data_IF_029445639625
#
_entry.id   IF_029445639625
#
_cell.length_a   1.000
_cell.length_b   1.000
_cell.length_c   1.000
_cell.angle_alpha   90.00
_cell.angle_beta   90.00
_cell.angle_gamma   90.00
#
_symmetry.space_group_name_H-M   'P 1'
#
loop_
_entity.id
_entity.type
_entity.pdbx_description
1 polymer ?
#
# COMPACT_ATOMS: atom_id res chain seq x y z
N UNK A 1 11.71 -28.24 10.30
CA UNK A 1 11.42 -27.40 9.08
C UNK A 1 11.94 -28.52 8.53
N UNK A 2 11.09 -28.17 6.82
CA UNK A 2 11.24 -28.79 5.87
C UNK A 2 12.06 -28.61 4.67
N UNK A 3 13.41 -28.63 5.00
CA UNK A 3 14.70 -28.06 4.56
C UNK A 3 15.39 -28.81 4.43
N UNK A 4 16.39 -28.77 2.99
CA UNK A 4 17.15 -29.30 2.27
C UNK A 4 18.41 -28.83 2.02
N UNK A 5 18.62 -27.86 2.05
CA UNK A 5 19.88 -27.12 2.09
C UNK A 5 21.23 -28.26 2.36
N UNK A 6 22.16 -28.87 1.29
CA UNK A 6 23.18 -29.12 2.22
C UNK A 6 23.87 -28.88 3.33
N UNK A 7 24.54 -29.23 4.35
CA UNK A 7 25.51 -29.53 5.21
C UNK A 7 26.39 -28.42 5.08
N UNK A 8 26.80 -28.08 3.81
CA UNK A 8 28.21 -26.90 3.37
C UNK A 8 27.64 -26.52 2.43
N UNK A 9 26.55 -26.02 2.62
CA UNK A 9 25.70 -24.68 1.77
C UNK A 9 26.13 -23.26 1.50
N UNK A 10 26.60 -22.82 0.49
CA UNK A 10 27.63 -21.55 0.34
C UNK A 10 26.27 -21.32 -0.43
N UNK A 11 25.30 -19.99 0.55
CA UNK A 11 24.33 -19.81 -0.35
C UNK A 11 24.56 -18.08 -1.64
N UNK A 12 24.40 -18.63 -2.91
CA UNK A 12 24.86 -17.44 -3.41
C UNK A 12 24.14 -15.89 -3.42
N UNK A 13 22.99 -15.93 -3.03
CA UNK A 13 22.08 -14.76 -2.74
C UNK A 13 22.65 -14.58 -1.44
N UNK A 14 22.88 -14.98 -0.43
CA UNK A 14 23.74 -14.55 0.87
C UNK A 14 25.08 -13.60 0.43
N UNK A 15 25.75 -14.32 -0.45
CA UNK A 15 26.90 -14.14 -1.14
C UNK A 15 26.68 -12.85 -2.10
N UNK A 16 25.60 -12.94 -2.62
CA UNK A 16 25.69 -11.65 -3.59
C UNK A 16 24.98 -10.18 -2.85
N UNK A 17 24.27 -11.08 -1.37
CA UNK A 17 23.94 -9.45 -0.70
C UNK A 17 25.18 -8.88 -0.18
N UNK A 18 25.84 -9.78 0.34
CA UNK A 18 27.08 -8.93 1.06
C UNK A 18 28.19 -8.85 -0.09
N UNK A 19 28.15 -8.61 -1.23
CA UNK A 19 29.53 -8.28 -2.30
C UNK A 19 30.32 -9.14 -2.81
N UNK A 20 29.92 -10.76 -2.46
CA UNK A 20 30.90 -11.48 -2.13
C UNK A 20 30.60 -12.22 -4.02
N UNK A 21 31.76 -12.37 -4.47
CA UNK A 21 31.80 -13.02 -5.63
C UNK A 21 32.23 -14.53 -6.02
N UNK A 22 32.13 -15.23 -6.62
CA UNK A 22 32.59 -16.37 -6.74
C UNK A 22 32.07 -17.49 -7.63
N UNK A 23 32.46 -18.78 -7.94
CA UNK A 23 31.96 -19.30 -9.17
C UNK A 23 30.97 -20.03 -8.97
N UNK A 24 30.20 -19.92 -7.86
CA UNK A 24 28.78 -20.33 -7.56
C UNK A 24 27.75 -18.97 -7.84
N UNK A 25 27.54 -18.07 -8.07
CA UNK A 25 27.26 -16.61 -7.94
C UNK A 25 27.49 -16.19 -9.40
N UNK A 26 26.30 -16.25 -10.11
CA UNK A 26 25.98 -15.54 -11.37
C UNK A 26 25.66 -14.24 -11.23
N UNK A 27 24.74 -13.72 -10.75
CA UNK A 27 24.19 -12.20 -9.82
C UNK A 27 25.33 -11.62 -9.74
N UNK A 28 25.14 -10.18 -10.19
CA UNK A 28 26.61 -9.14 -9.51
C UNK A 28 26.11 -7.94 -8.71
N UNK A 29 26.20 -7.42 -8.51
CA UNK A 29 26.12 -6.40 -7.07
C UNK A 29 25.17 -5.14 -8.40
N UNK A 30 25.97 -4.96 -9.63
CA UNK A 30 25.01 -4.44 -10.90
C UNK A 30 23.57 -5.25 -11.42
N UNK A 31 23.68 -6.02 -10.77
CA UNK A 31 22.20 -6.63 -11.46
C UNK A 31 20.97 -5.93 -10.22
N UNK A 32 21.59 -5.25 -9.01
CA UNK A 32 20.52 -5.56 -7.92
C UNK A 32 20.07 -3.73 -8.58
N UNK A 33 18.58 -4.08 -8.38
CA UNK A 33 17.41 -2.85 -8.49
C UNK A 33 16.50 -2.28 -7.55
N UNK A 34 17.05 -3.38 -5.90
CA UNK A 34 16.47 -2.50 -4.90
C UNK A 34 17.05 -3.21 -3.62
N UNK A 35 17.75 -2.85 -2.28
CA UNK A 35 17.82 -2.89 -1.29
C UNK A 35 17.46 -2.13 -0.26
N UNK A 36 17.20 -2.41 0.65
CA UNK A 36 16.62 -1.76 1.82
C UNK A 36 17.20 -2.51 3.05
N UNK A 37 16.64 -2.58 4.50
CA UNK A 37 17.34 -3.42 5.90
C UNK A 37 16.62 -4.55 5.89
N UNK A 38 15.76 -4.85 5.06
CA UNK A 38 14.95 -6.52 5.16
C UNK A 38 14.86 -7.08 3.80
N UNK A 39 15.09 -6.39 2.78
CA UNK A 39 15.35 -7.31 0.96
C UNK A 39 15.84 -6.54 0.28
N UNK A 40 16.48 -7.71 -0.35
CA UNK A 40 17.46 -7.23 -2.02
C UNK A 40 16.66 -8.03 -3.00
N UNK A 41 16.11 -6.67 -4.02
CA UNK A 41 15.86 -7.43 -5.15
C UNK A 41 16.87 -6.93 -6.58
N UNK A 42 16.74 -7.85 -7.62
CA UNK A 42 17.99 -7.85 -8.46
C UNK A 42 17.62 -8.81 -9.62
N UNK A 43 17.61 -8.50 -10.96
CA UNK A 43 17.60 -9.21 -12.39
C UNK A 43 18.03 -10.26 -12.29
N UNK A 44 17.63 -11.37 -12.80
CA UNK A 44 17.81 -12.79 -12.26
C UNK A 44 18.65 -13.30 -13.66
N UNK A 45 19.84 -13.35 -13.43
CA UNK A 45 21.02 -14.23 -13.99
C UNK A 45 20.12 -15.13 -15.15
N UNK A 46 19.18 -16.15 -15.08
CA UNK A 46 18.49 -16.77 -15.91
C UNK A 46 17.12 -16.10 -16.36
N UNK A 47 16.55 -16.06 -18.03
CA UNK A 47 15.25 -15.55 -18.31
C UNK A 47 14.44 -16.49 -18.99
N UNK A 48 13.69 -16.04 -19.89
CA UNK A 48 12.95 -17.19 -20.72
C UNK A 48 12.92 -15.73 -22.19
N UNK A 49 12.85 -16.73 -22.80
CA UNK A 49 13.04 -16.15 -24.61
C UNK A 49 11.84 -14.99 -24.92
N UNK A 50 11.27 -14.92 -24.36
CA UNK A 50 10.23 -13.91 -24.38
C UNK A 50 9.71 -12.95 -23.22
N UNK A 51 10.72 -13.32 -22.16
CA UNK A 51 10.26 -12.48 -21.09
C UNK A 51 11.44 -12.29 -20.03
N UNK A 52 12.31 -11.35 -20.99
CA UNK A 52 13.35 -10.40 -20.40
C UNK A 52 12.92 -9.31 -19.16
N UNK A 53 14.00 -9.19 -18.01
CA UNK A 53 14.22 -8.72 -17.07
C UNK A 53 13.72 -8.51 -16.17
N UNK A 54 13.31 -10.51 -16.25
CA UNK A 54 12.77 -10.89 -14.78
C UNK A 54 13.63 -10.79 -13.47
N UNK A 55 13.04 -10.61 -12.66
CA UNK A 55 13.50 -10.03 -11.15
C UNK A 55 13.16 -11.14 -10.11
N UNK A 56 14.59 -11.13 -9.01
CA UNK A 56 14.01 -11.97 -8.24
C UNK A 56 14.14 -11.22 -7.10
N UNK A 57 13.19 -11.43 -5.73
CA UNK A 57 13.46 -10.62 -4.50
C UNK A 57 13.68 -11.49 -3.59
N UNK A 58 14.48 -11.23 -2.59
CA UNK A 58 14.53 -11.93 -1.53
C UNK A 58 14.86 -11.67 -0.11
N UNK A 59 14.89 -11.94 0.81
CA UNK A 59 15.05 -11.32 2.11
C UNK A 59 16.44 -11.33 2.45
N UNK A 60 17.80 -10.18 3.13
CA UNK A 60 18.27 -10.04 3.61
C UNK A 60 18.69 -11.16 4.70
N UNK A 61 18.26 -11.86 5.42
CA UNK A 61 18.45 -12.67 6.24
C UNK A 61 18.19 -14.02 5.70
N UNK A 62 18.80 -14.87 6.14
CA UNK A 62 19.20 -16.53 5.19
C UNK A 62 17.73 -16.92 5.97
N UNK A 63 16.86 -17.08 4.94
CA UNK A 63 15.50 -17.92 5.34
C UNK A 63 15.00 -19.66 3.99
N UNK A 64 15.61 -20.30 4.45
CA UNK A 64 15.58 -21.30 3.23
C UNK A 64 14.13 -21.16 1.80
N UNK A 65 13.09 -21.50 2.71
CA UNK A 65 11.72 -21.54 1.86
C UNK A 65 10.81 -20.85 2.41
N UNK A 66 9.55 -20.53 2.18
CA UNK A 66 8.45 -20.02 2.80
C UNK A 66 8.11 -20.76 4.55
N UNK A 67 8.45 -21.76 4.76
CA UNK A 67 7.62 -22.66 6.09
C UNK A 67 8.99 -21.72 7.41
N UNK A 68 9.87 -21.31 6.55
CA UNK A 68 10.90 -20.48 7.80
C UNK A 68 10.82 -18.82 7.75
N UNK A 69 10.05 -18.43 6.53
CA UNK A 69 10.13 -17.11 6.76
C UNK A 69 9.06 -16.68 7.81
N UNK A 70 9.42 -15.59 8.26
CA UNK A 70 8.70 -15.09 9.35
C UNK A 70 7.70 -13.75 8.79
N UNK A 71 6.26 -13.42 9.00
CA UNK A 71 5.21 -12.89 8.13
C UNK A 71 5.70 -11.37 8.32
N UNK A 72 6.88 -11.30 8.88
CA UNK A 72 7.20 -9.42 9.29
C UNK A 72 7.58 -9.17 7.27
N UNK A 73 8.80 -10.08 7.08
CA UNK A 73 9.29 -10.19 5.29
C UNK A 73 8.36 -10.20 4.20
N UNK A 74 7.16 -11.42 4.66
CA UNK A 74 6.15 -11.26 3.84
C UNK A 74 5.76 -10.41 2.90
N UNK A 75 4.75 -9.08 3.93
CA UNK A 75 4.77 -7.81 3.84
C UNK A 75 5.90 -6.99 3.26
N UNK A 76 7.01 -6.67 3.49
CA UNK A 76 8.43 -6.06 2.61
C UNK A 76 8.78 -6.73 1.16
N UNK A 77 8.04 -7.99 1.17
CA UNK A 77 8.65 -8.79 0.35
C UNK A 77 7.58 -8.91 -1.09
N UNK A 78 5.82 -8.69 -0.65
CA UNK A 78 5.09 -8.58 -1.78
C UNK A 78 4.98 -6.60 -1.77
N UNK A 79 5.51 -6.18 -0.75
CA UNK A 79 5.64 -4.42 -1.37
C UNK A 79 6.49 -4.25 -2.67
N UNK A 80 7.41 -4.54 -1.93
CA UNK A 80 8.65 -4.54 -3.31
C UNK A 80 7.93 -5.23 -4.76
N UNK A 81 7.64 -6.55 -4.79
CA UNK A 81 6.64 -7.72 -6.01
C UNK A 81 5.92 -6.33 -6.59
N UNK A 82 4.66 -5.61 -5.98
CA UNK A 82 4.08 -5.04 -6.46
C UNK A 82 4.69 -3.46 -6.68
N UNK A 83 5.57 -2.74 -6.61
CA UNK A 83 6.62 -1.67 -6.54
C UNK A 83 7.22 -2.38 -8.80
N UNK A 84 7.73 -3.53 -8.47
CA UNK A 84 8.41 -4.06 -9.18
C UNK A 84 7.34 -4.56 -10.99
N UNK A 85 6.29 -5.01 -10.51
CA UNK A 85 5.34 -5.18 -11.22
C UNK A 85 4.83 -3.91 -11.82
N UNK A 86 4.66 -2.87 -11.15
CA UNK A 86 3.90 -1.47 -11.72
C UNK A 86 5.21 -1.02 -12.76
N UNK A 87 6.20 -0.79 -12.13
CA UNK A 87 7.83 -0.54 -12.60
C UNK A 87 7.99 -1.36 -14.21
N UNK A 88 7.61 -2.81 -14.05
CA UNK A 88 7.84 -3.38 -15.26
C UNK A 88 6.83 -3.49 -16.42
N UNK A 89 5.56 -2.78 -16.07
CA UNK A 89 4.28 -2.19 -17.16
C UNK A 89 5.03 -1.15 -17.71
N UNK A 90 5.13 0.31 -17.08
CA UNK A 90 6.34 1.40 -17.65
C UNK A 90 7.15 0.74 -18.64
N UNK A 91 8.58 0.28 -17.63
CA UNK A 91 9.59 -0.39 -18.66
C UNK A 91 9.36 -1.12 -19.86
N UNK A 92 8.93 -2.29 -19.68
CA UNK A 92 8.64 -3.28 -20.60
C UNK A 92 7.00 -3.24 -21.54
N UNK A 93 6.41 -2.48 -21.08
CA UNK A 93 4.85 -2.22 -21.94
C UNK A 93 4.34 -3.63 -21.88
N UNK A 94 4.26 -4.69 -21.04
CA UNK A 94 4.17 -6.00 -21.04
C UNK A 94 2.94 -5.87 -20.63
N UNK A 95 1.63 -7.38 -20.84
CA UNK A 95 0.40 -7.39 -20.99
C UNK A 95 0.23 -7.71 -19.74
N UNK A 96 0.99 -8.76 -19.19
CA UNK A 96 0.65 -8.94 -17.40
C UNK A 96 2.16 -9.01 -16.93
N UNK A 97 2.07 -9.60 -15.90
CA UNK A 97 3.12 -9.91 -14.80
C UNK A 97 2.28 -11.15 -13.85
N UNK A 98 3.85 -12.24 -14.14
CA UNK A 98 3.85 -13.06 -12.83
C UNK A 98 4.42 -13.38 -11.77
N UNK A 99 4.14 -13.34 -10.40
CA UNK A 99 4.99 -13.90 -9.23
C UNK A 99 5.27 -15.19 -9.15
N UNK A 100 5.95 -16.01 -8.96
CA UNK A 100 6.37 -17.10 -8.55
C UNK A 100 7.21 -17.24 -7.59
N UNK A 101 6.93 -18.30 -6.55
CA UNK A 101 7.85 -18.85 -5.31
C UNK A 101 7.53 -20.34 -5.20
N UNK A 102 8.90 -20.71 -5.04
CA UNK A 102 8.76 -22.64 -4.84
C UNK A 102 9.77 -22.76 -3.79
N UNK A 103 9.15 -23.97 -3.26
CA UNK A 103 9.58 -24.98 -1.86
C UNK A 103 10.09 -25.64 -2.13
N UNK A 104 10.95 -26.45 -1.57
CA UNK A 104 11.57 -27.59 -1.64
C UNK A 104 11.43 -28.30 -3.29
N UNK A 105 12.59 -29.71 -3.24
CA UNK A 105 12.90 -29.76 -4.33
C UNK A 105 11.43 -30.55 -5.23
N UNK A 106 10.56 -30.88 -5.00
CA UNK A 106 9.32 -31.01 -5.73
C UNK A 106 8.31 -29.87 -6.17
N UNK A 107 8.79 -28.63 -5.65
CA UNK A 107 8.45 -27.34 -5.64
C UNK A 107 9.26 -26.79 -6.84
N UNK A 108 10.27 -26.92 -7.35
CA UNK A 108 11.20 -26.40 -7.99
C UNK A 108 12.02 -25.73 -7.42
N UNK A 109 11.80 -25.55 -6.33
CA UNK A 109 13.02 -24.80 -5.85
C UNK A 109 14.88 -25.49 -5.97
N UNK A 110 15.62 -24.52 -7.02
CA UNK A 110 16.89 -24.65 -7.10
C UNK A 110 18.30 -23.82 -6.19
N UNK A 111 17.79 -22.80 -5.31
CA UNK A 111 18.37 -21.97 -4.93
C UNK A 111 17.85 -22.45 -2.95
N UNK A 112 18.26 -22.68 -2.15
CA UNK A 112 17.89 -22.67 -0.74
C UNK A 112 18.21 -21.56 -0.10
N UNK A 113 17.66 -20.36 -0.55
CA UNK A 113 17.00 -19.52 0.28
C UNK A 113 15.90 -18.79 -0.39
N UNK A 114 14.92 -18.36 0.17
CA UNK A 114 13.63 -18.16 -0.13
C UNK A 114 13.74 -16.74 -1.62
N UNK A 115 12.86 -17.11 -2.30
CA UNK A 115 13.09 -15.91 -3.44
C UNK A 115 11.49 -16.12 -4.49
N UNK A 116 11.35 -14.74 -4.27
CA UNK A 116 9.87 -14.58 -5.52
C UNK A 116 10.40 -14.07 -6.50
N UNK A 117 9.80 -15.01 -7.85
CA UNK A 117 10.45 -14.13 -9.03
C UNK A 117 9.04 -13.36 -9.44
N UNK A 118 9.69 -12.66 -9.97
CA UNK A 118 8.44 -11.71 -10.73
C UNK A 118 9.03 -10.88 -12.12
N UNK A 119 7.89 -11.44 -13.03
CA UNK A 119 8.44 -11.79 -14.29
C UNK A 119 7.11 -11.35 -15.01
N UNK A 120 7.83 -10.16 -16.31
CA UNK A 120 6.74 -9.58 -17.42
C UNK A 120 6.38 -10.58 -18.25
N UNK A 121 5.13 -10.61 -18.45
CA UNK A 121 4.16 -11.49 -19.33
C UNK A 121 3.62 -10.99 -20.35
N UNK A 122 3.30 -11.51 -21.48
CA UNK A 122 2.75 -11.34 -23.01
C UNK A 122 1.85 -12.38 -23.56
N UNK A 123 0.77 -11.71 -24.52
CA UNK A 123 0.00 -12.45 -24.55
C UNK A 123 1.12 -13.33 -25.85
N UNK A 124 0.59 -14.89 -25.54
CA UNK A 124 1.54 -16.15 -26.38
C UNK A 124 2.79 -16.51 -25.88
N UNK A 125 3.22 -15.71 -25.20
CA UNK A 125 4.81 -15.96 -24.64
C UNK A 125 5.29 -17.43 -24.45
N UNK A 126 4.62 -18.14 -24.60
CA UNK A 126 5.14 -19.83 -24.40
C UNK A 126 5.81 -20.02 -23.17
N UNK A 127 5.25 -18.91 -21.78
CA UNK A 127 6.11 -18.81 -20.67
C UNK A 127 6.61 -20.19 -20.10
N UNK A 128 5.26 -20.95 -19.93
CA UNK A 128 5.03 -22.69 -19.47
C UNK A 128 6.06 -23.99 -20.62
N UNK A 129 6.13 -23.40 -22.21
CA UNK A 129 6.49 -24.53 -22.75
C UNK A 129 7.79 -23.82 -23.05
N UNK A 130 8.75 -22.90 -22.45
CA UNK A 130 9.84 -22.48 -23.17
C UNK A 130 10.77 -22.63 -22.23
N UNK A 131 11.92 -22.92 -22.05
CA UNK A 131 13.15 -23.25 -21.07
C UNK A 131 13.88 -22.24 -20.94
N UNK A 132 14.79 -22.06 -19.68
CA UNK A 132 15.56 -21.20 -18.67
C UNK A 132 16.69 -21.02 -19.84
N UNK A 133 17.40 -19.68 -20.07
CA UNK A 133 18.67 -19.55 -20.72
C UNK A 133 19.50 -18.51 -20.09
N UNK A 134 20.61 -18.29 -20.10
CA UNK A 134 21.50 -16.67 -19.24
C UNK A 134 21.15 -15.88 -20.17
N UNK A 135 21.17 -14.60 -19.30
CA UNK A 135 21.32 -13.50 -19.54
C UNK A 135 22.70 -12.84 -19.85
N UNK A 136 23.47 -11.96 -20.99
CA UNK A 136 24.24 -11.47 -20.64
C UNK A 136 24.15 -10.27 -19.60
N UNK A 137 25.41 -10.11 -19.28
CA UNK A 137 25.75 -9.16 -17.91
C UNK A 137 25.45 -7.78 -18.86
N UNK A 138 25.20 -7.21 -19.66
CA UNK A 138 25.26 -6.40 -20.39
C UNK A 138 23.96 -5.72 -20.44
N UNK A 139 23.01 -6.98 -20.53
CA UNK A 139 21.55 -6.90 -20.71
C UNK A 139 20.59 -6.72 -19.32
N UNK A 140 21.45 -7.73 -18.52
CA UNK A 140 20.94 -7.20 -17.40
C UNK A 140 21.08 -6.12 -16.35
N UNK A 141 22.31 -5.39 -16.65
CA UNK A 141 22.89 -3.96 -16.58
C UNK A 141 22.01 -2.83 -17.17
N UNK A 142 20.67 -3.15 -18.07
CA UNK A 142 20.44 -2.29 -18.80
C UNK A 142 18.61 -2.78 -17.83
N UNK A 143 18.24 -3.64 -17.92
CA UNK A 143 17.02 -3.88 -17.36
C UNK A 143 17.35 -3.48 -16.01
N UNK A 144 18.58 -3.92 -15.35
CA UNK A 144 18.86 -3.14 -13.62
C UNK A 144 18.83 -1.87 -13.65
N UNK A 145 19.81 -0.64 -14.46
CA UNK A 145 19.00 0.46 -14.31
C UNK A 145 17.78 0.91 -14.72
N UNK A 146 16.95 0.47 -16.13
CA UNK A 146 15.62 1.15 -16.46
C UNK A 146 14.26 0.66 -14.74
N UNK A 147 14.81 -0.29 -14.13
CA UNK A 147 14.23 -0.90 -13.21
C UNK A 147 14.25 0.35 -11.63
N UNK A 148 15.39 0.39 -11.76
CA UNK A 148 15.74 1.26 -10.50
C UNK A 148 15.53 2.40 -10.45
N UNK A 149 15.41 2.74 -11.76
CA UNK A 149 15.03 4.27 -11.93
C UNK A 149 13.63 4.61 -11.80
N UNK A 150 12.81 3.69 -12.42
CA UNK A 150 11.15 3.61 -12.09
C UNK A 150 10.93 2.77 -10.64
N UNK A 151 11.74 2.57 -9.75
CA UNK A 151 11.40 2.31 -8.59
C UNK A 151 11.75 3.44 -7.88
N UNK A 152 12.53 4.51 -7.88
CA UNK A 152 12.80 5.34 -7.35
C UNK A 152 11.64 7.00 -7.39
N UNK A 153 11.24 6.29 -8.59
CA UNK A 153 9.40 7.33 -8.60
C UNK A 153 8.01 6.43 -8.34
N UNK A 154 8.21 5.00 -8.18
CA UNK A 154 7.01 4.29 -7.72
C UNK A 154 6.70 4.33 -6.00
N UNK A 155 6.23 5.39 -5.76
CA UNK A 155 5.74 5.78 -4.08
C UNK A 155 4.46 4.82 -4.26
N UNK A 156 4.74 3.94 -3.47
CA UNK A 156 3.82 3.23 -2.93
C UNK A 156 3.34 3.95 -1.99
N UNK A 157 1.88 4.50 -1.67
CA UNK A 157 1.11 5.10 -0.78
C UNK A 157 1.02 3.97 0.58
N UNK A 158 2.04 3.79 1.44
CA UNK A 158 2.31 3.71 2.56
C UNK A 158 1.36 4.35 3.48
N UNK A 159 0.60 3.15 3.93
CA UNK A 159 -0.80 4.19 4.76
C UNK A 159 -0.43 3.55 6.57
N UNK A 160 -0.14 4.39 7.74
CA UNK A 160 -0.73 3.60 9.20
C UNK A 160 -1.41 4.57 9.66
N UNK A 161 -2.25 4.53 10.91
CA UNK A 161 -3.09 4.70 11.69
C UNK A 161 -2.61 4.94 13.30
N UNK A 162 -2.26 6.38 13.40
CA UNK A 162 -1.74 6.40 15.20
C UNK A 162 -2.68 7.23 15.39
N UNK A 163 -2.19 7.56 17.24
CA UNK A 163 -3.25 8.55 17.54
C UNK A 163 -2.56 10.09 17.27
N UNK A 164 -4.14 11.13 17.33
CA UNK A 164 -3.65 12.49 17.20
C UNK A 164 -2.90 12.80 18.41
N UNK A 165 -1.39 13.48 17.26
CA UNK A 165 -0.51 14.37 18.28
C UNK A 165 -0.85 16.27 18.01
N UNK A 166 -0.66 16.47 19.26
CA UNK A 166 -1.09 18.03 19.33
C UNK A 166 -0.42 18.78 17.55
N UNK A 167 0.97 18.25 17.20
CA UNK A 167 1.49 19.28 16.00
C UNK A 167 0.74 18.76 14.61
N UNK A 168 0.01 17.58 14.35
CA UNK A 168 -1.27 17.32 13.20
C UNK A 168 -2.36 18.06 13.77
N UNK A 169 -2.81 18.80 14.52
CA UNK A 169 -3.88 20.20 14.37
C UNK A 169 -3.83 21.15 13.87
N UNK A 170 -1.98 21.19 13.36
CA UNK A 170 -1.78 22.59 12.07
C UNK A 170 -1.91 22.03 11.24
N UNK A 171 -1.55 20.82 10.77
CA UNK A 171 -2.31 20.58 9.42
C UNK A 171 -3.45 20.50 9.30
N UNK A 172 -4.33 19.86 10.32
CA UNK A 172 -5.77 19.49 9.98
C UNK A 172 -6.18 20.63 9.86
N UNK A 173 -6.06 21.95 10.52
CA UNK A 173 -6.20 23.38 10.22
C UNK A 173 -6.21 23.99 8.71
N UNK A 174 -5.35 23.76 8.58
CA UNK A 174 -4.57 23.84 7.02
C UNK A 174 -5.08 23.03 5.65
N UNK A 175 -6.07 22.21 6.12
CA UNK A 175 -6.59 21.36 5.11
C UNK A 175 -8.21 21.65 5.17
N UNK A 176 -8.56 22.29 6.52
CA UNK A 176 -9.60 22.70 6.60
C UNK A 176 -9.76 24.16 5.95
N UNK A 177 -8.42 24.82 5.45
CA UNK A 177 -8.45 26.49 4.77
C UNK A 177 -8.92 26.18 3.31
N UNK A 178 -8.76 25.02 2.80
CA UNK A 178 -8.70 24.50 0.80
C UNK A 178 -10.79 25.01 1.18
N UNK A 179 -10.87 25.67 -0.16
CA UNK A 179 -12.71 25.59 -0.23
C UNK A 179 -13.05 24.62 -1.14
N UNK A 180 -12.69 24.21 -1.56
CA UNK A 180 -13.11 22.93 -2.55
C UNK A 180 -13.30 22.00 -1.36
N UNK A 181 -12.88 21.24 -0.47
CA UNK A 181 -12.60 20.55 0.49
C UNK A 181 -13.52 20.71 1.32
N UNK A 182 -13.65 21.95 1.53
CA UNK A 182 -14.89 22.37 2.85
C UNK A 182 -16.00 22.17 2.13
N UNK A 183 -16.25 22.93 0.41
CA UNK A 183 -17.59 22.32 -0.58
C UNK A 183 -18.09 21.18 -0.63
N UNK A 184 -16.68 20.34 -0.62
CA UNK A 184 -17.03 18.68 -0.79
C UNK A 184 -17.38 18.03 0.30
N UNK A 185 -17.24 18.46 1.38
CA UNK A 185 -17.61 17.85 2.66
C UNK A 185 -18.67 18.22 2.95
N UNK A 186 -19.36 19.25 2.48
CA UNK A 186 -20.83 19.68 2.96
C UNK A 186 -20.83 20.22 4.58
N UNK A 187 -20.37 19.29 5.52
CA UNK A 187 -20.30 19.24 6.94
C UNK A 187 -19.41 20.21 7.30
N UNK A 188 -18.77 20.89 6.99
CA UNK A 188 -17.82 22.01 7.35
C UNK A 188 -18.32 22.95 8.52
N UNK A 189 -17.03 23.41 9.05
CA UNK A 189 -17.77 24.87 10.18
C UNK A 189 -18.05 25.79 9.34
N UNK A 190 -18.75 26.33 10.11
CA UNK A 190 -19.34 28.01 9.83
C UNK A 190 -18.40 28.88 9.42
N UNK A 191 -17.37 28.72 9.99
CA UNK A 191 -16.11 30.17 9.77
C UNK A 191 -14.70 29.10 10.08
N UNK A 192 -14.33 28.59 8.57
CA UNK A 192 -12.92 27.62 8.73
C UNK A 192 -11.74 28.00 8.52
N UNK A 193 -11.63 29.37 8.93
CA UNK A 193 -10.58 30.39 9.02
C UNK A 193 -10.33 30.95 10.62
N UNK A 194 -11.31 30.50 11.36
CA UNK A 194 -11.34 30.63 12.99
C UNK A 194 -10.50 29.39 13.45
N UNK A 195 -8.85 30.21 13.80
CA UNK A 195 -8.34 28.96 14.60
C UNK A 195 -8.73 28.70 15.92
N UNK A 196 -9.06 29.77 16.38
CA UNK A 196 -9.70 29.84 18.07
C UNK A 196 -10.63 28.56 18.17
N UNK A 197 -11.75 28.89 17.38
CA UNK A 197 -12.89 27.73 17.70
C UNK A 197 -12.41 26.72 16.47
N UNK A 198 -11.55 26.27 16.01
CA UNK A 198 -10.88 25.01 15.18
C UNK A 198 -10.08 23.78 16.43
N UNK A 199 -9.13 24.74 17.23
CA UNK A 199 -8.69 24.44 18.53
C UNK A 199 -9.90 24.55 19.80
N UNK A 200 -10.88 24.27 20.24
CA UNK A 200 -11.87 24.32 20.74
C UNK A 200 -12.68 23.39 20.72
N UNK A 201 -12.80 23.03 18.96
CA UNK A 201 -13.40 22.06 18.72
C UNK A 201 -12.70 20.55 18.72
N UNK A 202 -10.83 20.72 18.29
CA UNK A 202 -10.20 19.45 18.52
C UNK A 202 -10.28 19.06 20.12
N UNK A 203 -10.09 20.31 20.57
CA UNK A 203 -10.29 19.95 22.72
C UNK A 203 -11.18 19.27 22.83
N UNK A 204 -12.78 19.48 22.80
CA UNK A 204 -13.97 18.43 23.08
C UNK A 204 -13.72 17.19 22.07
N UNK A 205 -13.29 16.95 20.97
CA UNK A 205 -12.88 15.77 20.55
C UNK A 205 -11.82 14.78 21.04
N UNK A 206 -10.99 15.18 21.40
CA UNK A 206 -9.86 14.56 21.68
C UNK A 206 -9.90 14.40 23.53
N UNK A 207 -10.96 15.03 24.15
CA UNK A 207 -11.16 14.29 25.57
C UNK A 207 -12.55 13.67 25.39
N UNK A 208 -13.30 13.56 24.83
CA UNK A 208 -14.52 12.64 24.71
C UNK A 208 -13.58 10.97 24.21
N UNK A 209 -14.00 10.05 25.53
CA UNK A 209 -13.07 8.96 25.42
C UNK A 209 -14.32 7.87 24.78
N UNK A 210 -15.31 8.53 24.11
CA UNK A 210 -16.30 7.61 23.19
C UNK A 210 -16.16 7.78 21.81
N UNK A 211 -14.92 8.67 20.92
CA UNK A 211 -14.69 9.08 20.30
C UNK A 211 -13.12 8.66 19.86
N UNK A 212 -13.03 7.75 18.78
CA UNK A 212 -12.23 7.02 18.02
C UNK A 212 -11.11 7.64 17.05
N UNK A 213 -10.31 8.40 17.48
CA UNK A 213 -10.23 9.30 16.42
C UNK A 213 -8.67 9.43 16.28
N UNK A 214 -7.92 8.63 14.81
CA UNK A 214 -6.64 9.08 14.46
C UNK A 214 -6.32 9.63 13.55
N UNK A 215 -4.85 9.94 13.39
CA UNK A 215 -4.51 10.95 11.82
C UNK A 215 -4.24 9.29 10.89
N UNK A 216 -3.28 9.69 9.97
CA UNK A 216 -3.97 9.45 8.58
C UNK A 216 -2.05 9.93 8.34
N UNK A 217 -1.63 8.94 8.75
CA UNK A 217 0.30 9.25 8.11
C UNK A 217 0.10 8.07 6.50
N UNK A 218 0.89 9.27 5.45
CA UNK A 218 0.71 9.02 4.26
C UNK A 218 2.58 8.99 4.17
N UNK A 219 3.08 8.04 4.00
CA UNK A 219 5.06 8.61 3.44
C UNK A 219 5.70 8.98 4.82
N UNK A 220 5.19 8.80 6.05
CA UNK A 220 5.79 9.89 6.73
C UNK A 220 5.01 11.40 7.02
N UNK A 221 4.13 11.83 6.40
CA UNK A 221 3.75 12.87 6.55
C UNK A 221 2.05 12.91 6.58
N UNK A 222 1.71 13.50 7.71
CA UNK A 222 0.12 13.94 7.62
C UNK A 222 -0.62 13.56 6.65
N UNK A 223 -1.28 12.74 5.99
CA UNK A 223 -2.32 13.42 5.38
C UNK A 223 -4.04 13.30 5.69
N UNK A 224 -4.46 13.42 7.00
CA UNK A 224 -5.34 13.53 7.14
C UNK A 224 -5.66 13.24 8.40
N UNK A 225 -7.42 12.71 8.96
CA UNK A 225 -7.26 12.08 10.06
C UNK A 225 -9.11 11.29 9.73
N UNK A 226 -9.40 9.83 10.41
CA UNK A 226 -10.41 9.12 10.52
C UNK A 226 -10.83 9.34 11.75
N UNK A 227 -12.09 8.99 11.69
CA UNK A 227 -12.89 8.87 13.25
C UNK A 227 -13.99 7.87 13.54
N UNK A 228 -14.50 7.80 14.34
CA UNK A 228 -15.78 7.29 14.58
C UNK A 228 -16.54 7.80 16.23
N UNK A 229 -17.50 8.46 15.91
CA UNK A 229 -18.32 9.20 17.44
C UNK A 229 -19.44 8.38 17.14
N UNK A 230 -20.21 8.72 18.31
CA UNK A 230 -21.77 8.28 18.84
C UNK A 230 -22.73 9.45 18.31
N UNK A 231 -23.30 9.26 17.22
CA UNK A 231 -25.13 9.76 17.44
C UNK A 231 -26.07 9.08 17.20
N UNK A 232 -27.00 9.67 18.26
CA UNK A 232 -28.20 8.97 18.59
C UNK A 232 -28.04 7.36 18.95
N UNK A 233 -26.54 6.80 19.85
CA UNK A 233 -26.67 5.62 20.11
C UNK A 233 -26.18 5.00 18.89
N UNK A 234 -26.09 5.53 17.52
CA UNK A 234 -25.58 4.60 17.00
C UNK A 234 -24.06 5.37 16.77
N UNK A 235 -22.91 4.19 16.18
CA UNK A 235 -21.82 4.35 15.79
C UNK A 235 -21.61 4.85 14.36
N UNK A 236 -21.18 6.46 14.04
CA UNK A 236 -20.53 6.55 12.54
C UNK A 236 -18.87 6.90 12.39
N UNK A 237 -19.01 6.70 11.33
CA UNK A 237 -17.58 7.02 10.83
C UNK A 237 -17.23 8.47 9.94
N UNK A 238 -16.53 8.72 10.20
CA UNK A 238 -15.81 10.21 9.06
C UNK A 238 -14.42 10.33 9.10
N UNK A 239 -14.02 10.91 7.95
CA UNK A 239 -12.39 11.26 7.46
C UNK A 239 -12.28 12.24 6.47
N UNK A 240 -11.61 12.82 6.52
CA UNK A 240 -10.56 14.08 6.10
C UNK A 240 -9.49 13.99 5.58
N UNK A 241 -9.36 14.06 4.11
CA UNK A 241 -7.78 14.31 3.70
C UNK A 241 -7.63 15.66 3.00
N UNK A 242 -6.28 16.00 3.24
CA UNK A 242 -5.82 17.22 2.63
C UNK A 242 -5.74 17.04 0.92
N UNK A 243 -6.18 17.48 0.48
CA UNK A 243 -6.66 17.79 -1.30
C UNK A 243 -5.57 17.24 -2.08
N UNK A 244 -4.15 17.55 -1.52
CA UNK A 244 -3.04 16.85 -1.96
C UNK A 244 -3.02 15.41 -1.97
N UNK A 245 -3.92 14.91 -1.24
CA UNK A 245 -3.89 13.30 -1.01
C UNK A 245 -5.22 12.63 -1.52
N UNK A 246 -5.64 13.91 -2.46
CA UNK A 246 -7.29 13.00 -3.31
C UNK A 246 -6.35 12.30 -4.36
N UNK A 247 -7.86 11.26 -4.96
CA UNK A 247 -7.53 10.19 -5.60
C UNK A 247 -6.36 9.01 -5.66
N UNK A 248 -5.89 9.13 -4.92
CA UNK A 248 -4.51 8.30 -4.33
C UNK A 248 -5.05 7.00 -3.89
N UNK A 249 -6.48 6.79 -3.54
CA UNK A 249 -6.99 5.83 -2.85
C UNK A 249 -6.73 5.65 -1.61
N UNK A 250 -5.99 6.64 -0.77
CA UNK A 250 -5.52 6.57 0.77
C UNK A 250 -6.69 6.66 1.16
N UNK A 251 -7.97 7.35 1.34
CA UNK A 251 -9.25 7.80 2.06
C UNK A 251 -9.73 5.84 2.16
N UNK A 252 -10.17 4.73 1.40
CA UNK A 252 -10.47 4.01 1.39
C UNK A 252 -9.19 2.77 2.20
N UNK A 253 -7.83 2.85 1.76
CA UNK A 253 -7.10 2.07 2.77
C UNK A 253 -7.28 2.62 4.20
N UNK A 254 -6.91 3.74 4.68
CA UNK A 254 -7.22 4.20 6.17
C UNK A 254 -8.60 3.88 6.36
N UNK A 255 -9.55 3.89 5.57
CA UNK A 255 -10.90 3.25 6.25
C UNK A 255 -11.61 1.83 6.65
N UNK A 256 -10.98 1.16 5.68
CA UNK A 256 -10.46 -0.13 6.08
C UNK A 256 -9.94 -0.50 7.14
N UNK A 257 -8.47 0.01 7.28
CA UNK A 257 -7.65 -0.13 8.03
C UNK A 257 -8.21 0.29 9.54
N UNK A 258 -8.94 1.07 9.35
CA UNK A 258 -9.68 1.59 10.87
C UNK A 258 -10.82 1.14 10.78
N UNK A 259 -11.64 0.46 10.28
CA UNK A 259 -12.20 -0.59 10.63
C UNK A 259 -12.41 -1.64 11.08
N UNK A 260 -11.27 -2.34 10.22
CA UNK A 260 -10.16 -3.26 10.98
C UNK A 260 -9.82 -3.80 12.26
N UNK A 261 -9.04 -2.85 12.35
CA UNK A 261 -8.28 -2.86 13.69
C UNK A 261 -8.47 -1.80 14.95
N UNK A 262 -9.41 -0.43 14.54
CA UNK A 262 -9.67 0.52 15.50
C UNK A 262 -11.49 0.72 16.15
N UNK A 263 -11.81 0.36 14.83
CA UNK A 263 -13.60 0.06 15.20
C UNK A 263 -14.19 -0.52 14.80
N UNK A 264 -14.40 -2.09 15.77
CA UNK A 264 -15.39 -3.55 15.00
C UNK A 264 -16.17 -3.01 15.73
N UNK A 265 -16.96 -2.30 16.04
CA UNK A 265 -18.78 -2.43 16.55
C UNK A 265 -19.43 -2.49 15.71
N UNK A 266 -20.55 -2.90 14.98
CA UNK A 266 -21.57 -2.59 13.37
C UNK A 266 -22.96 -3.05 14.30
N UNK A 267 -23.95 -2.62 13.96
CA UNK A 267 -23.76 -2.06 12.44
C UNK A 267 -22.95 -0.82 12.46
N UNK A 268 -22.24 0.07 11.77
CA UNK A 268 -21.64 1.26 11.82
C UNK A 268 -22.60 2.45 10.43
N UNK A 269 -22.54 3.46 10.72
CA UNK A 269 -23.36 4.57 9.89
C UNK A 269 -22.40 5.28 9.11
N UNK A 270 -22.40 6.19 8.11
CA UNK A 270 -21.70 7.36 7.51
C UNK A 270 -22.61 8.09 6.90
N UNK A 271 -22.44 8.94 6.55
CA UNK A 271 -23.22 10.51 5.60
C UNK A 271 -22.25 10.55 4.78
N UNK A 272 -22.80 10.89 3.96
CA UNK A 272 -21.99 11.66 2.97
C UNK A 272 -22.58 12.72 1.78
N UNK A 273 -22.48 13.69 1.22
CA UNK A 273 -23.56 14.62 0.49
C UNK A 273 -23.53 13.54 -0.61
N UNK A 274 -24.45 13.60 -1.53
CA UNK A 274 -25.06 12.54 -2.70
C UNK A 274 -24.32 12.86 -3.90
N UNK A 275 -23.69 14.35 -4.40
CA UNK A 275 -23.04 14.90 -5.11
C UNK A 275 -21.10 14.42 -4.56
N UNK A 276 -21.09 14.05 -3.74
CA UNK A 276 -19.52 13.65 -3.03
C UNK A 276 -19.00 12.50 -3.40
N UNK A 277 -19.19 11.96 -4.74
CA UNK A 277 -18.38 10.86 -5.51
C UNK A 277 -17.42 10.21 -4.86
N UNK A 278 -16.67 10.97 -4.77
CA UNK A 278 -16.01 10.70 -3.66
C UNK A 278 -15.66 9.81 -2.95
N UNK A 279 -16.14 10.39 -1.61
CA UNK A 279 -16.75 10.10 -0.93
C UNK A 279 -17.57 8.41 -0.77
N UNK A 280 -18.56 8.26 -1.52
CA UNK A 280 -19.35 7.74 -1.83
C UNK A 280 -18.71 6.35 -2.20
N UNK A 281 -17.76 6.87 -2.99
CA UNK A 281 -16.57 5.62 -3.93
C UNK A 281 -16.15 4.71 -2.37
N UNK A 282 -15.35 5.47 -1.62
CA UNK A 282 -14.57 5.25 -0.32
C UNK A 282 -15.47 4.07 0.67
N UNK A 283 -16.50 4.86 0.81
CA UNK A 283 -17.51 3.48 1.70
C UNK A 283 -18.00 2.74 0.97
N UNK A 284 -18.34 2.88 -0.35
CA UNK A 284 -18.81 1.53 -1.06
C UNK A 284 -17.41 0.49 -0.72
N UNK A 285 -16.39 0.72 -1.45
CA UNK A 285 -15.24 0.20 -1.51
C UNK A 285 -14.78 -0.90 -0.09
N UNK A 286 -15.44 0.12 1.10
CA UNK A 286 -15.37 -0.78 2.34
C UNK A 286 -16.98 -1.23 2.71
N UNK A 287 -17.82 -1.43 1.94
CA UNK A 287 -18.22 -2.50 2.35
C UNK A 287 -19.51 -2.11 2.74
N UNK A 288 -20.17 -0.30 2.66
CA UNK A 288 -20.94 0.00 3.22
C UNK A 288 -21.96 -0.20 2.14
N UNK A 289 -23.50 0.64 2.12
CA UNK A 289 -24.54 -0.07 1.66
C UNK A 289 -25.38 1.18 1.81
N UNK A 290 -25.92 2.09 0.73
CA UNK A 290 -26.61 3.04 0.96
C UNK A 290 -27.98 2.14 1.65
N UNK A 291 -28.44 2.98 2.56
CA UNK A 291 -29.97 2.62 3.46
C UNK A 291 -30.82 3.93 2.99
N UNK A 292 -30.63 5.10 3.15
CA UNK A 292 -31.12 6.18 3.05
C UNK A 292 -30.78 7.67 2.42
N UNK A 293 -31.73 8.06 2.07
CA UNK A 293 -31.56 9.12 1.42
C UNK A 293 -32.34 10.68 2.03
N UNK A 294 -31.74 11.21 2.47
CA UNK A 294 -32.45 12.95 3.59
C UNK A 294 -31.80 13.81 3.13
N UNK A 295 -32.60 15.34 3.42
CA UNK A 295 -32.14 16.68 3.04
C UNK A 295 -31.46 17.12 4.23
N UNK A 296 -30.25 18.08 4.17
CA UNK A 296 -29.92 19.05 5.68
C UNK A 296 -29.06 20.00 5.01
N UNK A 297 -28.98 21.41 5.63
CA UNK A 297 -28.52 22.31 5.48
C UNK A 297 -26.89 22.34 5.43
N UNK A 298 -25.83 22.38 4.58
CA UNK A 298 -24.58 22.33 4.27
C UNK A 298 -24.46 23.94 4.42
N UNK A 299 -23.61 23.95 5.73
CA UNK A 299 -22.94 25.47 6.24
C UNK A 299 -22.10 25.66 4.85
N UNK A 300 -20.97 25.32 4.55
CA UNK A 300 -20.20 25.71 3.33
C UNK A 300 -20.66 25.67 1.97
N UNK A 301 -21.63 25.44 1.89
CA UNK A 301 -22.59 25.77 0.59
C UNK A 301 -23.74 26.78 0.28
N UNK A 302 -24.37 27.05 1.95
CA UNK A 302 -25.35 27.95 2.21
C UNK A 302 -26.30 27.38 1.45
N UNK A 303 -26.96 26.06 1.35
CA UNK A 303 -27.82 25.51 0.47
C UNK A 303 -28.35 23.92 0.98
N UNK A 304 -29.60 23.75 1.59
CA UNK A 304 -29.88 22.70 1.16
C UNK A 304 -29.51 21.35 0.25
N UNK A 305 -29.21 20.72 0.63
CA UNK A 305 -27.93 19.38 0.25
C UNK A 305 -28.88 18.18 0.22
N UNK A 306 -28.96 17.25 -0.66
CA UNK A 306 -29.13 15.51 -0.53
C UNK A 306 -27.96 14.84 0.16
N UNK A 307 -28.24 14.53 0.52
CA UNK A 307 -27.34 13.84 1.71
C UNK A 307 -27.67 12.05 1.63
N UNK A 308 -26.45 11.30 1.50
CA UNK A 308 -26.84 9.41 1.66
C UNK A 308 -26.36 9.20 3.05
N UNK A 309 -27.31 8.46 3.50
CA UNK A 309 -27.00 7.24 4.99
C UNK A 309 -26.53 6.44 4.42
N UNK A 310 -25.67 6.02 4.83
CA UNK A 310 -24.98 4.39 4.48
C UNK A 310 -24.68 3.26 5.60
N UNK A 311 -24.56 2.06 5.65
CA UNK A 311 -24.39 1.26 6.93
C UNK A 311 -23.66 -0.27 6.49
N UNK A 312 -22.52 0.11 7.34
CA UNK A 312 -21.57 -1.56 6.92
C UNK A 312 -22.24 -2.55 8.11
N UNK A 313 -22.56 -3.56 7.71
CA UNK A 313 -23.19 -4.74 8.81
C UNK A 313 -22.37 -5.62 9.40
N UNK A 314 -21.33 -5.82 8.19
CA UNK A 314 -20.45 -6.99 8.78
C UNK A 314 -19.12 -6.58 7.88
N UNK A 315 -17.98 -6.78 7.87
CA UNK A 315 -16.51 -6.79 7.37
C UNK A 315 -16.19 -8.14 6.88
#
# INVERSE_FOLDING_TARGET
>A
MYNHAPGNYNCPFCLLIQGIKNEHVHSIQSDIVYHDSAVTAFVSSHQWPNNHGNTIIVPNQHFENIYDLPLSYAGDIQRIAKRLAIAMKEVYACDGVSTRQHNEPAGGQDVWHYHLHVTPRYENDNYYGSQREFMPIAEREMHASALKKLLESVELNEIFLRDVENEDLSIFFEHQLDPEANHMAAFAAKDPTNREAFHAHWRKILADPSVIMKTIVCNGQVAGSVSSYEEDGKPEVTYWLGKEHWGKGLATQALAEFLMHHNKIRPIYARTAKDNLGSRRVLEKCGFTVIDETKGFANARNEEIEELLLELRTL
#
